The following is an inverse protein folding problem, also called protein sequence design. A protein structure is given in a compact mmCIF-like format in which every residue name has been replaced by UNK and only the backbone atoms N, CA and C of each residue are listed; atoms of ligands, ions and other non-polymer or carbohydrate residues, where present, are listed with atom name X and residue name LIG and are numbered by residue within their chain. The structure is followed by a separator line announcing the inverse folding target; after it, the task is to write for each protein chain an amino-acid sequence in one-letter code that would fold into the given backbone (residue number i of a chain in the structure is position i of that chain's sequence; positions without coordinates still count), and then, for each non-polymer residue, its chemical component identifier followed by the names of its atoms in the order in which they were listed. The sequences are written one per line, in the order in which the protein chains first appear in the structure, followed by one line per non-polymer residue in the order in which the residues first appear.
data_IF_411603670293
#
_entry.id   IF_411603670293
#
_cell.length_a   1.000
_cell.length_b   1.000
_cell.length_c   1.000
_cell.angle_alpha   90.00
_cell.angle_beta   90.00
_cell.angle_gamma   90.00
#
_symmetry.space_group_name_H-M   'P 1'
#
loop_
_entity.id
_entity.type
_entity.pdbx_description
1 polymer ?
#
# COMPACT_ATOMS: atom_id res chain seq x y z
N UNK A 1 27.63 -18.76 -2.11
CA UNK A 1 26.99 -17.98 -0.64
C UNK A 1 26.77 -16.87 -0.66
N UNK A 2 25.72 -16.73 0.04
CA UNK A 2 24.55 -15.81 0.54
C UNK A 2 24.60 -15.47 2.04
N UNK A 3 24.85 -14.70 2.53
CA UNK A 3 24.07 -14.54 4.49
C UNK A 3 23.91 -12.67 4.43
N UNK A 4 23.37 -12.65 5.42
CA UNK A 4 23.50 -11.68 6.06
C UNK A 4 24.43 -11.47 7.29
N UNK A 5 24.65 -10.39 7.52
CA UNK A 5 25.78 -9.92 8.88
C UNK A 5 25.58 -8.15 9.43
N UNK A 6 26.37 -7.88 10.22
CA UNK A 6 27.07 -6.61 10.29
C UNK A 6 27.85 -6.33 9.82
N UNK A 7 28.63 -5.04 10.15
CA UNK A 7 29.66 -5.00 9.70
C UNK A 7 30.92 -5.81 9.97
N UNK A 8 31.04 -6.44 10.97
CA UNK A 8 31.86 -7.06 11.23
C UNK A 8 32.09 -8.60 11.45
N UNK A 9 30.39 -9.04 11.68
CA UNK A 9 30.30 -10.58 11.50
C UNK A 9 29.02 -10.94 10.33
N UNK A 10 29.48 -12.27 9.67
CA UNK A 10 28.11 -12.92 9.12
C UNK A 10 27.47 -13.74 9.58
N UNK A 11 26.30 -12.99 10.43
CA UNK A 11 25.34 -13.87 11.49
C UNK A 11 24.35 -15.00 11.04
N UNK A 12 23.95 -14.50 9.70
CA UNK A 12 23.15 -15.86 9.37
C UNK A 12 22.77 -16.03 7.69
N UNK A 13 23.28 -17.12 7.61
CA UNK A 13 23.06 -17.93 6.16
C UNK A 13 22.07 -17.95 5.45
N UNK A 14 21.97 -17.35 4.26
CA UNK A 14 20.67 -17.57 3.46
C UNK A 14 20.73 -18.17 2.65
N UNK A 15 21.64 -18.76 1.81
CA UNK A 15 21.47 -19.52 0.52
C UNK A 15 23.09 -19.79 0.05
N UNK A 16 23.17 -21.18 -0.32
CA UNK A 16 24.09 -21.95 -0.99
C UNK A 16 23.81 -22.79 -1.24
N UNK A 17 25.03 -22.85 -2.66
CA UNK A 17 24.63 -24.00 -3.76
C UNK A 17 26.06 -23.89 -4.41
N UNK A 18 26.41 -25.43 -4.15
CA UNK A 18 27.55 -25.89 -4.82
C UNK A 18 27.15 -26.58 -6.39
N UNK A 19 27.67 -26.10 -7.42
CA UNK A 19 27.74 -26.71 -8.57
C UNK A 19 28.96 -27.59 -8.92
N UNK A 20 28.55 -28.83 -9.44
CA UNK A 20 29.97 -29.28 -10.07
C UNK A 20 29.46 -29.17 -11.06
N UNK A 21 29.78 -29.06 -12.49
CA UNK A 21 29.80 -28.85 -13.90
C UNK A 21 30.12 -27.85 -14.72
N UNK A 22 30.70 -28.54 -16.22
CA UNK A 22 31.67 -27.54 -17.04
C UNK A 22 30.62 -26.92 -17.70
N UNK A 23 29.84 -26.94 -17.51
CA UNK A 23 29.20 -25.21 -18.48
C UNK A 23 29.09 -24.00 -18.26
N UNK A 24 29.73 -23.39 -18.62
CA UNK A 24 29.08 -21.67 -18.33
C UNK A 24 28.46 -21.47 -19.31
N UNK A 25 27.29 -20.95 -18.63
CA UNK A 25 26.20 -20.35 -19.18
C UNK A 25 25.85 -19.65 -17.89
N UNK A 26 25.39 -18.33 -18.71
CA UNK A 26 25.25 -17.01 -17.86
C UNK A 26 23.66 -17.37 -16.73
N UNK A 27 24.11 -17.80 -15.98
CA UNK A 27 22.79 -18.42 -14.99
C UNK A 27 22.58 -17.23 -13.78
N UNK A 28 21.19 -16.57 -14.24
CA UNK A 28 20.26 -15.48 -13.16
C UNK A 28 20.08 -16.53 -12.13
N UNK A 29 20.44 -16.02 -11.09
CA UNK A 29 20.32 -16.96 -9.91
C UNK A 29 19.43 -15.58 -8.78
N UNK A 30 17.87 -16.21 -8.98
CA UNK A 30 16.55 -15.11 -8.33
C UNK A 30 16.84 -15.59 -6.88
N UNK A 31 17.32 -14.94 -5.68
CA UNK A 31 17.43 -15.57 -4.53
C UNK A 31 16.22 -14.72 -3.18
N UNK A 32 15.23 -15.02 -3.48
CA UNK A 32 14.34 -14.27 -2.33
C UNK A 32 14.09 -14.89 -1.08
N UNK A 33 14.51 -14.09 0.01
CA UNK A 33 14.39 -14.39 1.34
C UNK A 33 13.38 -13.81 2.32
N UNK A 34 12.77 -14.33 3.20
CA UNK A 34 12.29 -13.57 3.98
C UNK A 34 12.85 -14.24 5.40
N UNK A 35 12.96 -13.07 5.94
CA UNK A 35 13.79 -13.52 7.41
C UNK A 35 12.89 -14.56 8.73
N UNK A 36 13.71 -14.90 9.09
CA UNK A 36 13.18 -15.88 10.12
C UNK A 36 12.83 -14.92 11.28
N UNK A 37 11.98 -15.14 12.35
CA UNK A 37 11.03 -14.16 13.54
C UNK A 37 12.50 -14.05 14.44
N UNK A 38 13.37 -14.75 14.75
CA UNK A 38 14.75 -14.77 15.31
C UNK A 38 15.45 -13.91 15.03
N UNK A 39 16.10 -13.89 13.41
CA UNK A 39 16.62 -12.57 12.96
C UNK A 39 15.84 -11.04 12.67
N UNK A 40 14.64 -10.67 12.71
CA UNK A 40 13.80 -9.87 13.03
C UNK A 40 14.02 -9.23 14.60
N UNK A 41 13.76 -10.11 15.36
CA UNK A 41 13.78 -9.90 16.65
C UNK A 41 15.04 -9.12 17.38
N UNK A 42 16.20 -10.39 16.62
CA UNK A 42 17.48 -9.57 17.29
C UNK A 42 17.58 -8.18 16.05
N UNK A 43 17.53 -7.96 14.84
CA UNK A 43 17.66 -6.96 15.13
C UNK A 43 16.80 -5.85 15.41
N UNK A 44 15.85 -6.03 15.73
CA UNK A 44 14.97 -4.50 16.26
C UNK A 44 15.76 -4.92 18.02
N UNK A 45 16.12 -5.74 18.69
CA UNK A 45 16.79 -5.83 19.69
C UNK A 45 17.82 -5.09 20.28
N UNK A 46 18.68 -4.77 18.74
CA UNK A 46 19.76 -4.44 18.78
C UNK A 46 19.78 -2.65 18.05
N UNK A 47 18.59 -2.59 17.98
CA UNK A 47 18.38 -1.00 16.96
C UNK A 47 18.89 -1.37 15.73
N UNK A 48 19.04 -2.40 14.97
CA UNK A 48 20.09 -2.10 14.04
C UNK A 48 19.31 -0.88 13.05
N UNK A 49 19.93 -0.03 12.32
CA UNK A 49 19.61 0.37 10.97
C UNK A 49 19.56 0.06 9.49
N UNK A 50 20.87 -0.78 9.78
CA UNK A 50 21.78 -1.69 8.67
C UNK A 50 22.27 -2.52 8.44
N UNK A 51 21.59 -3.30 7.70
CA UNK A 51 22.57 -4.64 7.88
C UNK A 51 23.60 -4.69 6.26
N UNK A 52 24.18 -6.14 6.12
CA UNK A 52 24.85 -6.18 5.15
C UNK A 52 24.77 -7.37 4.63
N UNK A 53 24.52 -7.29 2.54
CA UNK A 53 24.54 -8.99 2.33
C UNK A 53 25.95 -9.61 1.35
N UNK A 54 26.39 -9.91 2.48
CA UNK A 54 27.61 -10.76 1.98
C UNK A 54 27.66 -11.89 0.42
N UNK A 55 27.99 -11.75 -0.14
CA UNK A 55 27.88 -12.74 -1.29
C UNK A 55 29.65 -13.16 -1.32
N UNK A 56 29.71 -14.75 -1.36
CA UNK A 56 30.90 -15.24 -1.75
C UNK A 56 30.81 -16.26 -3.24
N UNK A 57 31.37 -16.18 -4.31
CA UNK A 57 31.74 -16.44 -5.50
C UNK A 57 32.47 -17.74 -5.46
N UNK A 58 32.98 -18.44 -4.64
CA UNK A 58 34.38 -19.80 -5.17
C UNK A 58 34.27 -20.45 -6.76
N UNK A 59 35.04 -19.77 -7.83
CA UNK A 59 35.29 -20.69 -8.52
C UNK A 59 36.55 -21.04 -8.80
N UNK A 60 36.16 -22.34 -9.02
CA UNK A 60 37.60 -23.62 -8.97
C UNK A 60 37.92 -24.40 -10.25
N UNK A 61 38.62 -23.87 -11.29
CA UNK A 61 39.07 -24.33 -12.47
C UNK A 61 40.48 -25.12 -12.19
N UNK A 62 40.64 -26.21 -13.57
CA UNK A 62 41.84 -26.95 -13.28
C UNK A 62 42.93 -26.46 -13.21
N UNK A 63 43.24 -25.04 -13.64
CA UNK A 63 44.26 -23.50 -13.90
C UNK A 63 43.74 -22.19 -13.00
N UNK A 64 43.07 -22.11 -12.69
CA UNK A 64 42.81 -20.67 -11.71
C UNK A 64 41.73 -21.43 -10.57
N UNK A 65 41.93 -20.91 -9.17
CA UNK A 65 41.21 -20.68 -7.69
C UNK A 65 40.77 -19.15 -7.89
N UNK A 66 39.59 -19.08 -8.17
CA UNK A 66 39.02 -17.51 -7.90
C UNK A 66 37.79 -17.08 -6.54
N UNK A 67 38.36 -16.39 -5.65
CA UNK A 67 36.72 -16.02 -4.83
C UNK A 67 36.47 -14.65 -5.23
N UNK A 68 35.42 -14.12 -5.22
CA UNK A 68 34.64 -12.71 -5.45
C UNK A 68 34.06 -12.75 -4.48
N UNK A 69 34.35 -12.09 -3.19
CA UNK A 69 33.57 -11.16 -2.63
C UNK A 69 33.01 -9.97 -2.50
N UNK A 70 31.48 -9.83 -2.37
CA UNK A 70 31.49 -8.40 -2.49
C UNK A 70 30.24 -8.37 -1.06
N UNK A 71 29.85 -7.14 -0.71
CA UNK A 71 29.47 -6.41 0.21
C UNK A 71 28.32 -5.90 0.25
N UNK A 72 26.88 -5.70 0.48
CA UNK A 72 25.60 -4.72 -0.28
C UNK A 72 25.39 -4.46 1.38
N UNK A 73 25.43 -3.22 1.75
CA UNK A 73 24.48 -2.32 2.68
C UNK A 73 23.04 -2.62 2.41
N UNK A 74 22.02 -3.11 3.02
CA UNK A 74 21.29 -2.81 3.11
C UNK A 74 20.62 -2.05 4.12
N UNK A 75 20.01 -1.04 3.98
CA UNK A 75 18.98 -0.24 5.01
C UNK A 75 17.69 -0.82 5.66
N UNK A 76 17.61 -0.52 6.95
CA UNK A 76 16.26 -1.57 7.76
C UNK A 76 15.44 0.14 8.23
N UNK A 77 14.32 -0.18 7.95
CA UNK A 77 13.46 1.00 8.53
C UNK A 77 12.38 -0.15 9.14
N UNK A 78 11.89 0.24 10.27
CA UNK A 78 11.06 -0.24 11.22
C UNK A 78 10.08 1.46 11.70
N UNK A 79 10.60 2.21 11.03
CA UNK A 79 9.46 3.41 11.43
C UNK A 79 8.29 3.35 10.62
N UNK A 80 7.07 3.68 11.00
CA UNK A 80 5.64 3.85 10.46
C UNK A 80 5.60 5.08 10.19
N UNK A 81 5.36 5.38 9.03
CA UNK A 81 4.34 7.34 9.04
C UNK A 81 4.03 7.65 9.89
N UNK A 82 4.42 8.60 9.57
CA UNK A 82 3.20 10.09 10.82
C UNK A 82 2.34 10.38 10.35
N UNK A 83 0.88 10.27 10.76
CA UNK A 83 -0.12 10.90 10.50
C UNK A 83 -0.81 12.17 11.71
N UNK A 84 -0.59 12.83 11.10
CA UNK A 84 -0.72 14.46 12.27
C UNK A 84 -2.10 15.01 11.19
N UNK A 85 -2.55 16.34 12.22
CA UNK A 85 -3.31 17.25 12.03
C UNK A 85 -4.77 16.66 11.45
N UNK A 86 -5.43 16.02 11.78
CA UNK A 86 -6.47 15.01 11.57
C UNK A 86 -8.09 15.93 11.30
N UNK A 87 -8.05 16.72 10.47
CA UNK A 87 -9.82 17.15 10.57
C UNK A 87 -11.08 17.05 9.29
N UNK A 88 -11.97 16.46 10.30
CA UNK A 88 -12.89 16.07 9.62
C UNK A 88 -14.28 16.49 10.20
N UNK A 89 -15.28 16.30 9.45
CA UNK A 89 -16.97 16.25 10.06
C UNK A 89 -17.30 15.24 11.20
N UNK A 90 -17.89 16.24 12.81
CA UNK A 90 -18.25 15.28 13.12
C UNK A 90 -19.36 13.71 12.95
N UNK A 91 -19.99 13.96 11.77
CA UNK A 91 -20.77 13.36 11.16
C UNK A 91 -21.10 13.59 9.82
N UNK A 92 -21.66 12.46 9.04
CA UNK A 92 -21.50 12.12 7.36
C UNK A 92 -23.50 11.65 7.62
N UNK A 93 -23.92 12.26 6.78
CA UNK A 93 -25.24 11.39 6.30
C UNK A 93 -25.30 9.76 5.49
N UNK A 94 -26.45 9.28 5.37
CA UNK A 94 -26.14 8.08 4.94
C UNK A 94 -26.49 8.12 3.44
N UNK A 95 -25.64 7.74 2.65
CA UNK A 95 -25.52 8.37 0.80
C UNK A 95 -24.83 9.64 0.95
N UNK A 96 -24.48 10.37 1.84
CA UNK A 96 -23.90 11.52 1.96
C UNK A 96 -22.42 11.47 1.35
N UNK A 97 -21.26 12.37 1.80
CA UNK A 97 -20.42 12.73 1.13
C UNK A 97 -19.94 12.94 2.21
N UNK A 98 -18.55 12.60 3.31
CA UNK A 98 -17.93 13.16 4.17
C UNK A 98 -16.25 13.66 3.23
N UNK A 99 -15.70 14.42 4.37
CA UNK A 99 -13.98 14.36 3.94
C UNK A 99 -13.25 14.40 5.26
N UNK A 100 -12.21 14.28 4.81
CA UNK A 100 -10.63 14.38 6.00
C UNK A 100 -9.40 14.76 5.42
N UNK A 101 -9.27 15.67 5.92
CA UNK A 101 -7.41 16.33 5.86
C UNK A 101 -7.08 16.06 6.95
N UNK A 102 -6.08 15.38 6.57
CA UNK A 102 -4.80 15.10 7.57
C UNK A 102 -3.07 15.22 6.83
N UNK A 103 -2.28 15.04 7.73
CA UNK A 103 -0.93 15.07 6.97
C UNK A 103 -0.35 13.96 7.79
N UNK A 104 0.69 13.12 6.52
CA UNK A 104 1.55 12.39 6.48
C UNK A 104 2.99 12.66 6.55
N UNK A 105 3.55 12.03 7.16
CA UNK A 105 5.02 12.39 6.96
C UNK A 105 5.45 11.59 5.09
N UNK A 106 6.54 12.68 4.60
CA UNK A 106 7.38 12.25 4.10
C UNK A 106 7.42 11.23 2.55
N UNK A 107 7.77 10.18 3.75
CA UNK A 107 8.08 8.71 3.98
C UNK A 107 6.93 7.92 3.72
N UNK A 108 5.60 8.57 3.08
CA UNK A 108 4.75 7.49 3.04
C UNK A 108 4.84 7.31 1.70
N UNK A 109 4.77 5.91 1.33
CA UNK A 109 4.17 5.74 0.12
C UNK A 109 2.95 5.16 -0.36
N UNK A 110 1.79 5.17 0.19
CA UNK A 110 0.57 5.09 -0.07
C UNK A 110 -0.46 5.25 1.09
N UNK A 111 -1.44 6.31 1.32
CA UNK A 111 -2.42 6.40 2.24
C UNK A 111 -3.98 6.16 1.63
N UNK A 112 -4.66 5.78 2.62
CA UNK A 112 -6.01 5.60 2.29
C UNK A 112 -7.20 5.98 3.54
N UNK A 113 -8.60 6.01 3.26
CA UNK A 113 -9.64 6.16 4.38
C UNK A 113 -10.31 4.99 4.09
N UNK A 114 -10.74 4.03 5.21
CA UNK A 114 -11.14 2.81 5.20
C UNK A 114 -12.29 3.36 6.31
N UNK A 115 -13.64 3.02 6.12
CA UNK A 115 -14.84 3.23 6.62
C UNK A 115 -15.48 1.83 6.97
N UNK A 116 -14.97 0.48 7.21
CA UNK A 116 -15.21 -0.31 7.30
C UNK A 116 -16.07 -1.30 6.62
N UNK A 117 -16.21 -0.33 5.10
CA UNK A 117 -16.80 -1.29 4.18
C UNK A 117 -15.59 -1.59 2.86
N UNK A 118 -16.42 -2.47 2.05
CA UNK A 118 -15.11 -2.82 0.99
C UNK A 118 -14.68 -2.14 0.47
N UNK A 119 -14.59 -0.63 0.29
CA UNK A 119 -13.57 0.25 -0.16
C UNK A 119 -12.91 1.12 0.54
N UNK A 120 -11.66 1.91 -0.18
CA UNK A 120 -10.91 2.22 0.59
C UNK A 120 -10.91 3.80 -0.58
N UNK A 121 -10.86 4.79 -0.07
CA UNK A 121 -10.81 5.95 -0.70
C UNK A 121 -9.45 6.64 -0.49
N UNK A 122 -8.85 6.76 -1.66
CA UNK A 122 -7.56 7.40 -2.09
C UNK A 122 -7.79 8.68 -1.69
N UNK A 123 -6.30 9.31 -1.40
CA UNK A 123 -6.81 10.83 -1.41
C UNK A 123 -5.84 11.69 -2.34
N UNK A 124 -6.36 12.98 -2.58
CA UNK A 124 -5.52 13.76 -3.34
C UNK A 124 -4.73 14.37 -2.26
N UNK A 125 -3.37 14.23 -3.05
CA UNK A 125 -2.05 14.75 -1.91
C UNK A 125 -1.46 16.00 -2.32
N UNK A 126 -0.51 16.85 -1.64
CA UNK A 126 -0.05 17.53 -2.10
C UNK A 126 1.27 17.82 -1.50
N UNK A 127 2.91 17.57 -1.86
CA UNK A 127 3.95 17.46 -1.35
C UNK A 127 4.41 19.19 -0.90
N UNK A 128 4.73 19.35 0.70
CA UNK A 128 5.57 20.53 0.88
C UNK A 128 6.04 20.57 2.06
N UNK A 129 7.62 20.85 1.70
CA UNK A 129 8.59 20.30 2.42
C UNK A 129 8.50 18.71 2.58
N UNK A 130 8.84 18.38 3.90
CA UNK A 130 8.81 17.20 4.59
C UNK A 130 7.45 16.58 4.80
N UNK A 131 6.34 17.06 4.62
CA UNK A 131 4.94 16.62 4.82
C UNK A 131 4.27 16.41 3.28
N UNK A 132 3.06 15.59 3.29
CA UNK A 132 1.98 15.45 2.34
C UNK A 132 0.72 15.70 3.39
N UNK A 133 0.40 17.05 2.69
CA UNK A 133 -1.20 17.22 2.84
C UNK A 133 -2.01 16.14 1.99
N UNK A 134 -3.08 15.67 2.80
CA UNK A 134 -4.12 15.04 2.01
C UNK A 134 -5.37 15.15 2.62
N UNK A 135 -6.68 15.36 0.99
CA UNK A 135 -7.60 15.68 1.35
C UNK A 135 -8.22 14.04 0.95
N UNK A 136 -9.36 13.60 1.54
CA UNK A 136 -9.95 12.69 0.93
C UNK A 136 -11.16 12.83 1.46
N UNK A 137 -12.03 12.60 -0.05
CA UNK A 137 -13.86 12.24 0.20
C UNK A 137 -14.37 10.78 -0.04
N UNK A 138 -14.92 10.59 1.03
CA UNK A 138 -15.32 9.09 1.39
C UNK A 138 -16.97 9.17 1.36
N UNK A 139 -17.22 8.29 1.32
CA UNK A 139 -18.92 7.71 1.64
C UNK A 139 -19.18 6.32 2.82
N UNK A 140 -20.01 6.69 3.24
CA UNK A 140 -20.58 5.07 3.49
C UNK A 140 -21.13 4.63 3.36
N UNK A 141 -21.74 4.92 1.96
CA UNK A 141 -22.95 4.52 1.19
C UNK A 141 -24.21 4.67 1.79
N UNK A 142 -24.94 3.70 1.43
CA UNK A 142 -26.20 3.44 2.20
C UNK A 142 -26.32 3.13 4.02
N UNK A 143 -25.42 2.47 3.98
CA UNK A 143 -24.96 2.30 5.29
C UNK A 143 -24.41 2.71 6.31
N UNK A 144 -24.46 2.61 7.52
CA UNK A 144 -23.92 3.36 8.57
C UNK A 144 -22.48 2.92 8.60
N UNK A 145 -21.00 4.18 8.77
CA UNK A 145 -19.48 3.58 8.96
C UNK A 145 -19.70 2.50 9.78
N UNK A 146 -18.97 1.39 9.44
CA UNK A 146 -18.46 0.08 10.59
C UNK A 146 -18.57 0.92 11.80
N UNK A 147 -19.46 0.44 12.70
CA UNK A 147 -18.76 1.04 13.99
C UNK A 147 -18.79 2.35 14.41
N UNK A 148 -19.30 3.43 12.90
CA UNK A 148 -18.91 4.80 13.44
C UNK A 148 -17.65 5.16 13.60
N UNK A 149 -17.06 4.65 12.98
CA UNK A 149 -15.42 4.45 13.11
C UNK A 149 -14.91 5.22 11.16
N UNK A 150 -14.14 5.90 11.15
CA UNK A 150 -12.94 5.88 9.94
C UNK A 150 -11.78 5.55 10.65
N UNK A 151 -11.02 4.75 9.74
CA UNK A 151 -9.67 4.89 9.89
C UNK A 151 -8.76 5.56 8.91
N UNK A 152 -7.83 6.06 8.86
CA UNK A 152 -6.77 6.62 8.03
C UNK A 152 -5.71 5.72 8.23
N UNK A 153 -4.70 5.15 7.14
CA UNK A 153 -4.09 4.19 6.91
C UNK A 153 -3.35 4.72 6.18
N UNK A 154 -1.85 4.63 7.02
CA UNK A 154 -0.47 5.35 6.45
C UNK A 154 0.65 4.02 6.14
N UNK A 155 1.03 4.02 4.75
CA UNK A 155 2.01 2.90 4.72
C UNK A 155 3.16 3.41 4.35
N UNK A 156 4.82 2.90 4.46
CA UNK A 156 5.98 3.51 4.04
C UNK A 156 6.12 2.17 2.44
N UNK A 157 7.64 2.37 1.68
CA UNK A 157 8.03 1.53 1.09
C UNK A 157 8.21 0.22 1.73
N UNK A 158 8.99 0.34 2.86
CA UNK A 158 9.27 -0.59 3.61
C UNK A 158 8.40 -1.63 4.54
N UNK A 159 6.81 -1.58 3.98
CA UNK A 159 5.83 -2.24 4.33
C UNK A 159 5.37 -1.50 6.19
N UNK A 160 6.06 -0.91 6.69
CA UNK A 160 5.30 -0.11 8.12
C UNK A 160 4.27 0.17 8.11
N UNK A 161 3.18 -0.01 8.65
CA UNK A 161 1.60 0.94 8.80
C UNK A 161 1.70 2.30 9.97
N UNK A 162 0.82 2.70 10.20
CA UNK A 162 -0.01 3.30 11.09
C UNK A 162 -1.26 3.73 10.39
N UNK A 163 -2.15 3.48 11.56
CA UNK A 163 -3.44 3.50 11.78
C UNK A 163 -4.19 4.31 12.75
N UNK A 164 -4.49 5.52 12.23
CA UNK A 164 -5.55 6.47 13.15
C UNK A 164 -6.94 6.24 12.77
N UNK A 165 -7.25 6.45 13.90
CA UNK A 165 -9.23 6.57 13.99
C UNK A 165 -9.39 7.61 14.19
N UNK A 166 -10.78 7.36 13.27
CA UNK A 166 -11.65 8.73 14.21
C UNK A 166 -13.21 8.22 13.85
N UNK A 167 -13.97 8.55 15.67
CA UNK A 167 -15.61 8.73 15.15
C UNK A 167 -16.30 9.66 14.41
N UNK A 168 -17.20 8.85 14.00
CA UNK A 168 -18.04 9.54 12.92
C UNK A 168 -19.54 9.58 13.49
N UNK A 169 -20.69 10.42 13.90
CA UNK A 169 -21.84 9.73 13.90
C UNK A 169 -22.44 9.82 12.33
N UNK A 170 -22.94 8.43 12.03
CA UNK A 170 -24.00 8.80 11.14
C UNK A 170 -25.42 8.94 10.77
N UNK A 171 -25.77 10.34 9.91
CA UNK A 171 -27.09 10.56 10.16
C UNK A 171 -27.73 9.74 9.66
N UNK A 172 -28.89 9.20 9.47
CA UNK A 172 -30.00 8.88 8.93
C UNK A 172 -30.64 9.89 8.08
N UNK A 173 -30.55 10.04 6.88
CA UNK A 173 -31.28 11.21 6.09
C UNK A 173 -32.94 10.95 6.37
N UNK A 174 -33.69 11.95 6.49
CA UNK A 174 -35.42 11.98 6.94
C UNK A 174 -36.03 11.03 5.62
N UNK A 175 -36.78 10.15 5.74
CA UNK A 175 -37.54 9.80 5.13
C UNK A 175 -37.10 10.19 3.19
N UNK A 176 -36.48 8.96 2.77
CA UNK A 176 -36.13 9.19 1.07
C UNK A 176 -37.97 9.71 0.63
N UNK A 177 -38.31 10.59 -0.60
CA UNK A 177 -39.38 10.69 -0.93
C UNK A 177 -39.90 9.39 -2.02
N UNK A 178 -40.15 8.50 -1.74
CA UNK A 178 -40.14 7.80 -3.09
C UNK A 178 -40.66 8.65 -4.01
N UNK A 179 -40.54 9.11 -5.23
CA UNK A 179 -41.77 9.88 -6.13
C UNK A 179 -41.26 8.71 -7.16
N UNK A 180 -42.43 8.58 -8.26
CA UNK A 180 -42.70 7.60 -9.19
C UNK A 180 -42.96 8.32 -10.34
N UNK A 181 -41.83 8.67 -11.17
CA UNK A 181 -41.72 8.45 -11.96
C UNK A 181 -41.99 8.23 -13.52
N UNK A 182 -43.26 8.62 -14.04
CA UNK A 182 -43.73 7.63 -15.51
C UNK A 182 -42.58 8.31 -16.65
N UNK A 183 -41.83 7.44 -17.22
CA UNK A 183 -40.67 7.67 -18.01
C UNK A 183 -41.42 6.90 -19.04
N UNK A 184 -41.80 7.86 -20.38
CA UNK A 184 -42.40 7.25 -21.69
C UNK A 184 -41.32 6.51 -22.49
N UNK A 185 -41.94 5.83 -23.33
CA UNK A 185 -40.38 4.98 -24.42
C UNK A 185 -39.92 5.82 -25.26
N UNK A 186 -40.55 7.55 -25.57
CA UNK A 186 -40.41 8.50 -26.83
C UNK A 186 -39.20 9.13 -25.74
N UNK A 187 -39.15 9.40 -24.63
CA UNK A 187 -38.38 10.05 -23.67
C UNK A 187 -37.02 9.50 -23.78
N UNK A 188 -36.89 7.79 -23.42
CA UNK A 188 -36.36 7.19 -23.55
C UNK A 188 -35.64 7.18 -24.80
N UNK A 189 -35.93 6.86 -25.82
CA UNK A 189 -35.57 7.25 -27.45
C UNK A 189 -34.60 8.56 -27.83
N UNK A 190 -35.44 9.63 -27.40
CA UNK A 190 -34.96 10.88 -27.77
C UNK A 190 -33.69 10.73 -26.59
N UNK A 191 -33.45 10.66 -25.50
CA UNK A 191 -32.06 10.88 -24.64
C UNK A 191 -31.15 9.87 -25.26
N UNK A 192 -31.69 8.48 -25.32
CA UNK A 192 -30.47 7.80 -26.01
C UNK A 192 -30.01 8.15 -27.33
N UNK A 193 -30.84 8.53 -28.35
CA UNK A 193 -30.35 9.00 -29.36
C UNK A 193 -29.49 10.44 -29.34
N UNK A 194 -29.99 11.24 -28.56
CA UNK A 194 -29.25 12.26 -27.80
C UNK A 194 -27.51 12.03 -27.47
N UNK A 195 -27.07 10.92 -26.46
CA UNK A 195 -26.32 10.61 -26.14
C UNK A 195 -25.38 9.90 -26.93
N UNK A 196 -26.18 8.99 -27.52
CA UNK A 196 -25.13 8.00 -28.93
C UNK A 196 -25.27 8.37 -30.04
N UNK A 197 -25.93 9.36 -30.28
CA UNK A 197 -26.19 9.55 -31.93
C UNK A 197 -26.60 8.86 -32.53
N UNK A 198 -27.29 7.53 -32.07
CA UNK A 198 -27.88 6.74 -33.13
C UNK A 198 -29.29 6.57 -32.97
N UNK A 199 -29.90 6.44 -34.15
CA UNK A 199 -31.09 6.19 -34.09
C UNK A 199 -31.87 4.77 -33.26
N UNK A 200 -32.25 4.70 -33.03
CA UNK A 200 -33.53 3.34 -32.18
C UNK A 200 -33.87 2.93 -33.27
N UNK A 201 -33.67 1.48 -34.24
CA UNK A 201 -33.93 1.15 -35.04
C UNK A 201 -35.19 0.68 -34.26
N UNK A 202 -36.88 0.97 -34.87
CA UNK A 202 -37.90 0.82 -34.64
C UNK A 202 -38.10 -0.82 -34.36
N UNK A 203 -38.28 -1.30 -33.24
CA UNK A 203 -38.66 -2.93 -33.01
C UNK A 203 -39.84 -2.71 -33.50
N UNK A 204 -40.38 -3.24 -34.35
CA UNK A 204 -42.05 -3.77 -35.01
C UNK A 204 -42.32 -4.78 -34.11
#
# INVERSE_FOLDING_TARGET
QVSLGTEEENLYKIYQQSQSDNEFKEKIINVSFSPEDKVVKFIQKNNLKSLYLYYTIDYKNKFFDSNIEKKIKISIDFEPPNIKNIKTDSYVYVGGIGYVIYETSIDTFKSYVDTGLAEKFHPISINKEDTIYNLVFFTCGNRPCKNGVIRIIAEDLSGNSKISSRRMKTLLTKRWQVSNIKVDLNFIKDKYNEIFNTEILSAN
#
